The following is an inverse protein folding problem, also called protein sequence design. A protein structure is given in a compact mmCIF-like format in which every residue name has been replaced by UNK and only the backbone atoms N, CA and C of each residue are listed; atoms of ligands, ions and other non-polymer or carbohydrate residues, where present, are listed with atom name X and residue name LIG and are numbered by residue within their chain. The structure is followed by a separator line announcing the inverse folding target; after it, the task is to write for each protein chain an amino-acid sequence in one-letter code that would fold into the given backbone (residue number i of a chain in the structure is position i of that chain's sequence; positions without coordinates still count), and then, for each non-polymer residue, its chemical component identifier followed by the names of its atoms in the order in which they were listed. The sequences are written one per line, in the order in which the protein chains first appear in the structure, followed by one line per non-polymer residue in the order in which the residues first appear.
data_IF_763145407220
#
_entry.id   IF_763145407220
#
_cell.length_a   1.000
_cell.length_b   1.000
_cell.length_c   1.000
_cell.angle_alpha   90.00
_cell.angle_beta   90.00
_cell.angle_gamma   90.00
#
_symmetry.space_group_name_H-M   'P 1'
#
loop_
_entity.id
_entity.type
_entity.pdbx_description
1 polymer ?
#
# COMPACT_ATOMS: atom_id res chain seq x y z
N UNK A 1 17.23 -7.68 -4.05
CA UNK A 1 16.62 -7.00 -3.81
C UNK A 1 15.26 -7.25 -2.89
N UNK A 2 15.22 -6.26 -2.25
CA UNK A 2 14.78 -6.90 -0.83
C UNK A 2 12.71 -6.97 -0.37
N UNK A 3 12.60 -8.05 -0.72
CA UNK A 3 11.20 -8.14 -0.33
C UNK A 3 10.44 -6.44 0.06
N UNK A 4 9.24 -6.49 -0.68
CA UNK A 4 7.89 -5.68 0.21
C UNK A 4 8.23 -5.77 1.74
N UNK A 5 8.70 -5.16 2.65
CA UNK A 5 9.07 -5.36 3.80
C UNK A 5 8.53 -4.15 4.52
N UNK A 6 8.17 -3.10 3.92
CA UNK A 6 6.88 -2.15 4.44
C UNK A 6 5.74 -2.39 4.80
N UNK A 7 5.11 -2.74 5.54
CA UNK A 7 3.53 -3.18 5.41
C UNK A 7 2.76 -2.33 4.37
N UNK A 8 2.34 -0.41 4.48
CA UNK A 8 1.77 -0.01 3.61
C UNK A 8 2.09 -0.53 1.92
N UNK A 9 3.56 -1.05 1.65
CA UNK A 9 3.51 -1.32 0.46
C UNK A 9 3.49 -2.59 0.26
N UNK A 10 2.99 -3.68 0.77
CA UNK A 10 2.40 -4.72 0.75
C UNK A 10 0.64 -5.23 0.60
N UNK A 11 -0.05 -3.23 1.25
CA UNK A 11 -1.33 -3.68 1.04
C UNK A 11 -1.16 -2.84 -0.48
N UNK A 12 -0.66 -2.02 -1.20
CA UNK A 12 -0.15 -1.38 -1.99
C UNK A 12 -0.26 -2.20 -3.09
N UNK A 13 0.69 -3.12 -3.37
CA UNK A 13 0.88 -4.53 -4.02
C UNK A 13 -0.31 -5.21 -4.18
N UNK A 14 -0.99 -5.24 -2.96
CA UNK A 14 -2.40 -6.25 -3.50
C UNK A 14 -3.33 -5.70 -3.90
N UNK A 15 -3.17 -4.04 -4.04
CA UNK A 15 -4.08 -3.62 -4.73
C UNK A 15 -3.57 -3.26 -6.39
N UNK A 16 -2.19 -3.24 -6.23
CA UNK A 16 -1.77 -2.92 -7.95
C UNK A 16 -1.39 -4.42 -8.60
N UNK A 17 -2.19 -5.29 -8.03
CA UNK A 17 -1.49 -6.93 -8.44
C UNK A 17 -3.07 -6.82 -9.54
N UNK A 18 -4.24 -6.33 -8.71
CA UNK A 18 -5.75 -6.12 -9.18
C UNK A 18 -5.75 -5.42 -10.39
N UNK A 19 -5.37 -4.16 -9.93
CA UNK A 19 -5.57 -2.55 -10.95
C UNK A 19 -3.89 -2.27 -11.11
N UNK A 20 -3.55 -2.65 -12.13
CA UNK A 20 -2.33 -2.04 -12.79
C UNK A 20 -1.70 -0.71 -12.64
N UNK A 21 -2.74 -0.13 -13.21
CA UNK A 21 -2.71 1.05 -13.76
C UNK A 21 -3.34 2.31 -12.58
N UNK A 22 -3.81 1.58 -11.41
CA UNK A 22 -4.40 2.67 -10.35
C UNK A 22 -3.90 3.28 -10.25
N UNK A 23 -4.52 5.01 -10.21
CA UNK A 23 -3.36 6.10 -9.68
C UNK A 23 -3.49 6.04 -8.22
N UNK A 24 -2.42 6.71 -7.73
CA UNK A 24 -1.97 6.99 -6.24
C UNK A 24 -3.76 7.99 -5.25
N UNK A 25 -4.05 8.32 -5.95
CA UNK A 25 -5.11 8.83 -5.42
C UNK A 25 -6.34 7.85 -4.94
N UNK A 26 -6.72 6.95 -6.16
CA UNK A 26 -7.89 5.81 -6.51
C UNK A 26 -6.91 5.22 -5.20
N UNK A 27 -5.90 4.38 -5.23
CA UNK A 27 -5.52 3.32 -4.18
C UNK A 27 -5.93 4.26 -2.80
N UNK A 28 -5.35 5.83 -2.55
CA UNK A 28 -5.46 6.18 -1.11
C UNK A 28 -7.04 6.01 -0.54
N UNK A 29 -8.04 6.77 -1.31
CA UNK A 29 -9.16 6.51 -1.65
C UNK A 29 -9.97 5.63 -1.28
N UNK A 30 -9.34 4.18 -1.82
CA UNK A 30 -10.16 2.64 -1.77
C UNK A 30 -9.35 2.34 -0.60
N UNK A 31 -8.42 2.57 -0.08
CA UNK A 31 -7.91 1.93 1.35
C UNK A 31 -8.86 2.93 2.63
N UNK A 32 -8.93 4.31 2.59
CA UNK A 32 -9.87 4.98 3.27
C UNK A 32 -11.10 4.70 3.12
N UNK A 33 -11.35 3.86 2.18
CA UNK A 33 -12.87 3.58 2.18
C UNK A 33 -13.21 2.49 3.26
N UNK A 34 -12.04 1.35 2.59
CA UNK A 34 -12.10 0.43 3.38
C UNK A 34 -12.00 0.40 5.02
N UNK A 35 -10.94 1.16 5.25
CA UNK A 35 -10.57 1.53 6.76
C UNK A 35 -11.57 2.10 7.69
N UNK A 36 -12.53 2.86 7.16
CA UNK A 36 -13.77 3.49 7.14
C UNK A 36 -14.93 2.70 7.32
N UNK A 37 -15.00 1.11 6.86
CA UNK A 37 -16.25 0.93 6.54
C UNK A 37 -16.53 -0.37 7.44
N UNK A 38 -17.30 -1.12 7.92
CA UNK A 38 -18.14 -1.80 8.74
C UNK A 38 -17.38 -3.37 8.55
N UNK A 39 -17.53 -3.54 6.76
CA UNK A 39 -16.97 -4.65 6.00
C UNK A 39 -15.64 -4.56 6.36
N UNK A 40 -15.27 -6.57 6.00
CA UNK A 40 -14.29 -6.83 5.87
C UNK A 40 -13.38 -6.34 5.11
N UNK A 41 -11.75 -5.63 4.98
CA UNK A 41 -11.41 -4.97 4.27
C UNK A 41 -10.54 -5.86 3.16
N UNK A 42 -10.93 -6.19 1.82
CA UNK A 42 -10.53 -6.40 0.49
C UNK A 42 -8.71 -6.46 0.69
N UNK A 43 -7.78 -5.39 1.06
CA UNK A 43 -6.64 -5.17 0.80
C UNK A 43 -5.68 -5.15 1.69
N UNK A 44 -6.22 -4.52 2.88
CA UNK A 44 -5.71 -4.53 4.44
C UNK A 44 -5.59 -5.54 5.30
N UNK A 45 -5.83 -7.39 4.24
CA UNK A 45 -6.80 -8.41 5.35
C UNK A 45 -5.63 -8.28 6.35
N UNK A 46 -4.75 -7.75 6.87
CA UNK A 46 -4.06 -8.19 8.06
C UNK A 46 -4.46 -6.81 9.31
N UNK A 47 -5.73 -5.90 9.00
CA UNK A 47 -6.09 -4.87 9.77
C UNK A 47 -4.53 -3.78 10.06
N UNK A 48 -3.69 -3.31 9.07
CA UNK A 48 -2.86 -2.56 9.53
C UNK A 48 -2.67 -1.49 9.78
N UNK A 49 -3.69 -0.52 8.70
CA UNK A 49 -3.95 0.66 8.72
C UNK A 49 -4.97 0.74 9.84
N UNK A 50 -4.97 1.63 11.15
CA UNK A 50 -5.43 2.05 12.17
C UNK A 50 -6.25 3.61 11.20
N UNK A 51 -5.54 4.39 11.34
CA UNK A 51 -6.92 5.37 10.24
C UNK A 51 -5.78 5.87 9.10
N UNK A 52 -7.06 6.66 8.62
CA UNK A 52 -6.60 7.12 7.28
C UNK A 52 -7.76 8.13 6.73
N UNK A 53 -6.70 9.58 6.87
CA UNK A 53 -7.78 10.74 6.70
C UNK A 53 -7.43 11.32 4.93
N UNK A 54 -7.90 12.37 4.71
CA UNK A 54 -7.62 12.71 3.62
C UNK A 54 -6.14 13.24 3.21
N UNK A 55 -5.22 13.70 4.20
CA UNK A 55 -3.63 13.35 3.99
C UNK A 55 -2.88 12.93 4.97
N UNK A 56 -3.55 11.87 5.52
CA UNK A 56 -2.49 11.13 6.65
C UNK A 56 -3.03 10.12 6.85
N UNK A 57 -2.05 8.54 6.54
CA UNK A 57 -2.32 7.21 7.11
C UNK A 57 -1.68 6.77 8.12
N UNK A 58 -1.86 6.77 9.20
CA UNK A 58 -1.55 5.62 10.33
C UNK A 58 -1.50 4.36 10.86
N UNK A 59 -0.53 3.66 11.16
CA UNK A 59 -0.43 2.31 11.33
C UNK A 59 0.35 2.08 12.35
N UNK A 60 0.15 0.84 13.13
CA UNK A 60 1.12 0.48 14.30
C UNK A 60 1.89 -0.60 13.99
N UNK A 61 3.35 0.13 13.98
CA UNK A 61 4.74 -0.79 13.56
C UNK A 61 4.44 -1.95 14.28
N UNK A 62 5.96 -3.03 13.90
CA UNK A 62 6.26 -3.97 14.36
C UNK A 62 6.55 -3.97 15.92
N UNK A 63 7.30 -2.81 15.98
CA UNK A 63 8.28 -2.59 17.62
C UNK A 63 6.65 -2.02 18.31
N UNK A 64 5.28 -1.64 18.17
CA UNK A 64 4.69 -1.21 19.22
C UNK A 64 4.40 0.34 18.85
N UNK A 65 5.22 0.91 17.99
CA UNK A 65 5.37 2.22 17.47
C UNK A 65 3.71 2.49 16.70
N UNK A 66 3.35 4.11 16.98
CA UNK A 66 2.92 4.38 15.86
C UNK A 66 3.71 4.84 14.84
N UNK A 67 3.18 4.72 13.86
CA UNK A 67 3.90 5.24 12.15
C UNK A 67 2.58 6.15 11.48
N UNK A 68 3.38 7.02 10.93
CA UNK A 68 2.62 7.95 10.09
C UNK A 68 2.93 7.76 8.64
N UNK A 69 2.22 8.55 7.71
CA UNK A 69 2.92 8.45 6.32
C UNK A 69 1.14 9.67 6.04
N UNK A 70 1.89 10.69 5.27
CA UNK A 70 1.30 12.26 4.20
C UNK A 70 0.89 11.25 2.80
N UNK A 71 -0.56 11.98 2.19
CA UNK A 71 -0.42 11.22 0.96
C UNK A 71 0.25 11.51 0.21
N UNK A 72 1.40 12.83 0.07
CA UNK A 72 2.23 12.98 -0.93
C UNK A 72 3.30 11.70 -0.52
N UNK A 73 3.78 11.91 0.61
CA UNK A 73 4.79 10.47 0.79
C UNK A 73 4.26 9.07 0.36
N UNK A 74 2.98 8.76 0.51
CA UNK A 74 2.70 7.62 0.06
C UNK A 74 2.64 7.36 -1.72
N UNK A 75 2.33 8.66 -1.78
CA UNK A 75 2.17 8.79 -3.64
C UNK A 75 3.62 8.89 -4.37
N UNK A 76 4.59 9.69 -3.63
CA UNK A 76 5.91 9.75 -3.95
C UNK A 76 6.99 9.00 -3.97
N UNK A 77 6.75 8.01 -3.00
CA UNK A 77 7.11 6.85 -2.18
C UNK A 77 6.50 5.89 -2.13
N UNK A 78 6.13 5.66 -1.55
CA UNK A 78 5.63 3.80 -1.34
C UNK A 78 4.77 3.32 -2.70
N UNK A 79 4.16 4.09 -3.34
CA UNK A 79 3.49 3.19 -4.52
C UNK A 79 4.49 3.11 -5.26
N UNK A 80 5.16 4.08 -6.05
CA UNK A 80 6.51 4.14 -6.80
C UNK A 80 7.61 3.29 -6.20
N UNK A 81 7.63 2.95 -5.42
CA UNK A 81 8.67 2.49 -4.89
C UNK A 81 7.98 0.37 -5.41
N UNK A 82 6.63 0.09 -5.06
CA UNK A 82 5.74 -0.88 -5.22
C UNK A 82 5.73 -1.07 -6.85
N UNK A 83 5.65 0.13 -7.51
CA UNK A 83 5.62 -0.14 -8.77
C UNK A 83 6.90 -0.72 -9.65
N UNK A 84 8.19 -0.17 -8.97
CA UNK A 84 9.08 -0.35 -9.49
C UNK A 84 9.55 -2.00 -9.38
N UNK A 85 9.17 -2.27 -7.86
CA UNK A 85 9.20 -3.92 -7.70
C UNK A 85 8.74 -5.12 -8.57
N UNK A 86 6.82 -4.41 -8.67
CA UNK A 86 6.60 -5.12 -9.74
C UNK A 86 6.95 -5.13 -11.07
N UNK A 87 7.63 -4.21 -11.86
CA UNK A 87 8.11 -4.20 -12.89
C UNK A 87 9.33 -4.88 -13.09
N UNK A 88 10.15 -4.92 -12.25
CA UNK A 88 11.58 -5.85 -11.91
C UNK A 88 10.84 -6.79 -11.94
N UNK A 89 10.34 -7.63 -11.22
CA UNK A 89 9.35 -8.88 -10.55
C UNK A 89 9.04 -9.68 -12.35
N UNK A 90 8.23 -8.83 -13.24
CA UNK A 90 7.82 -9.29 -14.56
C UNK A 90 8.87 -9.06 -15.76
N UNK A 91 10.20 -8.06 -15.52
CA UNK A 91 11.33 -8.52 -16.34
C UNK A 91 11.95 -10.16 -15.78
N UNK A 92 11.85 -10.35 -14.87
CA UNK A 92 12.80 -11.50 -14.17
C UNK A 92 11.73 -12.81 -14.65
N UNK A 93 10.80 -12.82 -14.80
CA UNK A 93 10.04 -14.06 -15.14
C UNK A 93 9.80 -14.07 -16.49
N UNK A 94 10.53 -13.73 -17.37
CA UNK A 94 10.67 -13.22 -18.94
C UNK A 94 11.87 -14.20 -19.09
N UNK A 95 13.11 -13.54 -18.08
CA UNK A 95 14.46 -13.93 -18.53
C UNK A 95 14.60 -15.60 -18.24
N UNK A 96 13.39 -16.41 -18.03
CA UNK A 96 13.52 -17.73 -17.38
C UNK A 96 12.55 -18.61 -18.06
#
# INVERSE_FOLDING_TARGET
MLPLNHPIEQIIYRVLVVQLNAKASHIWNLLRQECNSDADPIYDIDAIIDTITPTTLTWVGRDETEKSMSYDSFRKNAVNSVRRFIRVEHERSIEH
#
